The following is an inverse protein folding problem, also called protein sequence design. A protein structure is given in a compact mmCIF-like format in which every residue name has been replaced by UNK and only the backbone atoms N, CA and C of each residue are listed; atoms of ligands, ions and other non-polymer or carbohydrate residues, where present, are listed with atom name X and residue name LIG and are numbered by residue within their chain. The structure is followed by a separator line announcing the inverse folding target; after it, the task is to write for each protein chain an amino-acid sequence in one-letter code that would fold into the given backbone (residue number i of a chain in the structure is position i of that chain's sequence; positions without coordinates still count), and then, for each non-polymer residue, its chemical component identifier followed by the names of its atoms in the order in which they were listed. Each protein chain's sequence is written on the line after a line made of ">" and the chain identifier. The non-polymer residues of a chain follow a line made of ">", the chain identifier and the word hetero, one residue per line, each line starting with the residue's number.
data_IF_760200761061
#
_entry.id   IF_760200761061
#
_cell.length_a   1.000
_cell.length_b   1.000
_cell.length_c   1.000
_cell.angle_alpha   90.00
_cell.angle_beta   90.00
_cell.angle_gamma   90.00
#
_symmetry.space_group_name_H-M   'P 1'
#
loop_
_entity.id
_entity.type
_entity.pdbx_description
1 polymer ?
#
# COMPACT_ATOMS: atom_id res chain seq x y z
N UNK A 1 -4.36 1.05 4.53
CA UNK A 1 -3.70 -0.22 4.03
C UNK A 1 -2.91 0.33 2.55
N UNK A 2 -2.06 -0.24 2.09
CA UNK A 2 -1.40 -0.54 1.22
C UNK A 2 -0.57 -2.22 0.69
N UNK A 3 -1.93 -2.40 -0.02
CA UNK A 3 -1.43 -4.06 -0.89
C UNK A 3 0.38 -3.75 -1.05
N UNK A 4 0.96 -4.29 -0.45
CA UNK A 4 2.53 -4.45 -1.57
C UNK A 4 3.06 -5.47 -1.80
N UNK A 5 3.29 -6.51 -0.90
CA UNK A 5 3.86 -7.96 -1.22
C UNK A 5 3.40 -8.90 0.14
N UNK A 6 2.03 -9.23 -0.09
CA UNK A 6 1.19 -9.77 0.60
C UNK A 6 0.19 -11.02 0.19
N UNK A 7 0.09 -11.91 0.58
CA UNK A 7 -1.17 -13.24 0.16
C UNK A 7 -2.61 -12.29 0.61
N UNK A 8 -3.35 -12.64 -0.85
CA UNK A 8 -4.17 -11.91 -1.26
C UNK A 8 -5.43 -13.39 -0.98
N UNK A 9 -5.33 -13.87 -0.90
CA UNK A 9 -6.11 -15.34 -0.65
C UNK A 9 -7.16 -15.08 0.79
N UNK A 10 -6.93 -13.99 2.18
CA UNK A 10 -7.97 -14.19 2.72
C UNK A 10 -9.15 -13.40 2.06
N UNK A 11 -8.70 -12.24 1.28
CA UNK A 11 -9.83 -11.61 0.54
C UNK A 11 -11.16 -11.90 -0.51
N UNK A 12 -10.22 -13.42 -0.67
CA UNK A 12 -11.36 -14.28 -2.16
C UNK A 12 -12.67 -14.76 -0.61
N UNK A 13 -12.28 -14.60 0.73
CA UNK A 13 -12.94 -15.23 2.02
C UNK A 13 -14.49 -14.29 2.66
N UNK A 14 -13.76 -12.84 1.81
CA UNK A 14 -14.89 -12.36 2.41
C UNK A 14 -15.66 -11.45 1.41
N UNK A 15 -17.15 -11.17 2.16
CA UNK A 15 -18.32 -10.92 1.24
C UNK A 15 -18.54 -8.97 1.08
N UNK A 16 -17.20 -8.10 0.67
CA UNK A 16 -17.63 -6.63 0.45
C UNK A 16 -19.40 -6.45 -0.19
N UNK A 17 -19.44 -5.04 0.67
CA UNK A 17 -20.75 -4.79 0.31
C UNK A 17 -20.38 -3.60 -0.63
N UNK A 18 -20.90 -3.24 -1.71
CA UNK A 18 -20.38 -2.25 -3.52
C UNK A 18 -20.19 -3.18 -4.21
N UNK A 19 -19.15 -2.88 -5.19
CA UNK A 19 -19.02 -3.41 -6.17
C UNK A 19 -18.53 -4.85 -6.41
N UNK A 20 -19.64 -5.78 -6.01
CA UNK A 20 -19.49 -7.15 -6.16
C UNK A 20 -18.38 -7.43 -7.77
N UNK A 21 -17.33 -8.20 -7.34
CA UNK A 21 -16.76 -9.16 -8.64
C UNK A 21 -15.37 -7.89 -8.95
N UNK A 22 -14.89 -6.47 -7.91
CA UNK A 22 -13.76 -5.94 -8.06
C UNK A 22 -12.64 -6.81 -7.63
N UNK A 23 -11.71 -6.80 -8.50
CA UNK A 23 -10.50 -7.75 -7.74
C UNK A 23 -9.61 -6.85 -6.96
N UNK A 24 -8.71 -7.59 -6.05
CA UNK A 24 -7.86 -6.84 -5.21
C UNK A 24 -6.80 -6.70 -5.66
N UNK A 25 -5.73 -5.84 -5.51
CA UNK A 25 -4.59 -5.92 -6.20
C UNK A 25 -3.43 -5.61 -5.47
N UNK A 26 -2.15 -6.20 -5.98
CA UNK A 26 -0.96 -5.81 -4.65
C UNK A 26 0.21 -4.84 -5.57
N UNK A 27 1.15 -4.25 -5.39
CA UNK A 27 2.26 -3.53 -5.79
C UNK A 27 3.24 -4.90 -7.03
N UNK A 28 3.47 -5.51 -6.28
CA UNK A 28 4.23 -6.59 -7.00
C UNK A 28 3.58 -7.48 -7.95
N UNK A 29 2.48 -7.31 -8.80
CA UNK A 29 1.66 -7.77 -9.70
C UNK A 29 2.71 -6.87 -10.80
N UNK A 30 3.07 -5.70 -10.51
CA UNK A 30 3.41 -4.61 -11.57
C UNK A 30 5.01 -4.47 -11.29
N UNK A 31 5.46 -4.65 -10.01
CA UNK A 31 6.85 -4.12 -9.56
C UNK A 31 7.35 -5.54 -8.67
N UNK A 32 8.14 -6.55 -9.61
CA UNK A 32 7.83 -7.88 -8.63
C UNK A 32 9.13 -7.30 -7.55
N UNK A 33 10.20 -6.53 -7.31
CA UNK A 33 10.91 -6.25 -6.03
C UNK A 33 10.44 -5.44 -5.38
N UNK A 34 8.66 -5.17 -5.23
CA UNK A 34 8.35 -4.42 -4.33
C UNK A 34 8.28 -4.59 -2.78
N UNK A 35 8.84 -4.23 -1.67
CA UNK A 35 8.83 -4.32 -0.03
C UNK A 35 8.30 -3.61 0.48
N UNK A 36 8.01 -3.90 1.79
CA UNK A 36 7.68 -2.29 2.49
C UNK A 36 8.74 -1.85 2.83
N UNK A 37 10.25 -2.18 2.97
CA UNK A 37 11.37 -1.58 3.00
C UNK A 37 11.09 -0.18 2.00
N UNK A 38 11.94 -0.78 0.30
CA UNK A 38 11.34 0.37 -0.59
C UNK A 38 10.60 0.88 -0.85
N UNK A 39 8.53 0.44 -0.55
CA UNK A 39 7.63 0.80 -1.03
C UNK A 39 7.75 2.22 0.34
N UNK A 40 7.93 2.32 1.87
CA UNK A 40 7.83 2.80 2.61
C UNK A 40 8.27 4.55 2.83
N UNK A 41 9.82 4.42 2.19
CA UNK A 41 9.58 6.05 1.90
C UNK A 41 9.32 6.39 0.91
N UNK A 42 8.80 5.82 -0.06
CA UNK A 42 8.33 6.39 -1.56
C UNK A 42 6.87 6.72 -0.95
N UNK A 43 6.10 6.19 -0.51
CA UNK A 43 4.92 6.70 0.47
C UNK A 43 4.80 7.43 0.82
N UNK A 44 5.56 7.84 2.42
CA UNK A 44 6.18 8.61 3.05
C UNK A 44 6.24 10.04 2.17
N UNK A 45 7.11 10.37 1.15
CA UNK A 45 7.35 11.40 0.15
C UNK A 45 6.06 11.31 -0.05
N UNK A 46 5.02 11.20 -1.02
CA UNK A 46 3.99 11.27 -1.33
C UNK A 46 2.66 11.92 -1.00
N UNK A 47 3.51 11.49 0.73
CA UNK A 47 1.87 11.71 2.01
C UNK A 47 2.32 13.44 2.17
N UNK A 48 3.67 13.81 2.25
CA UNK A 48 4.49 14.38 2.89
C UNK A 48 3.80 16.06 1.63
N UNK A 49 3.94 15.14 0.28
CA UNK A 49 3.82 16.35 -0.92
C UNK A 49 2.83 16.79 -0.38
N UNK A 50 1.33 15.80 -0.13
CA UNK A 50 0.20 15.94 -0.46
C UNK A 50 -0.15 17.02 0.83
N UNK A 51 0.20 17.07 1.88
CA UNK A 51 0.67 17.78 3.14
C UNK A 51 0.90 18.80 2.71
N UNK A 52 1.97 19.49 1.70
CA UNK A 52 2.36 20.44 1.64
C UNK A 52 3.65 20.78 2.66
N UNK A 53 4.33 19.58 2.39
CA UNK A 53 5.52 19.30 2.95
C UNK A 53 6.04 19.97 4.52
N UNK A 54 5.06 19.25 5.32
CA UNK A 54 4.81 19.81 6.70
C UNK A 54 6.30 19.81 7.71
N UNK A 55 6.72 20.14 8.54
CA UNK A 55 8.38 19.64 9.28
C UNK A 55 7.64 18.59 9.91
N UNK A 56 8.67 17.41 9.64
CA UNK A 56 8.47 16.03 9.82
C UNK A 56 9.95 15.38 10.86
N UNK A 57 9.42 14.49 11.69
CA UNK A 57 10.49 13.60 11.82
C UNK A 57 10.20 11.93 11.99
N UNK A 58 11.27 11.81 11.11
CA UNK A 58 11.47 10.00 10.96
C UNK A 58 11.51 9.24 12.30
N UNK A 59 11.04 8.40 12.60
CA UNK A 59 11.02 7.90 13.94
C UNK A 59 10.68 6.29 13.28
N UNK A 60 11.98 5.42 13.56
CA UNK A 60 12.35 4.03 12.82
C UNK A 60 11.37 3.60 14.13
N UNK A 61 10.41 2.62 13.36
CA UNK A 61 10.10 1.53 14.41
C UNK A 61 10.72 0.20 15.09
#
# INVERSE_FOLDING_TARGET
>A
ALNVNMDLSPFLRINPCGYAGMEMAKITQWKEDATTDNIAPRLLANILALLNNPPYEYIAA
#
